data_IF_210379094285
#
_entry.id   IF_210379094285
#
_cell.length_a   1.000
_cell.length_b   1.000
_cell.length_c   1.000
_cell.angle_alpha   90.00
_cell.angle_beta   90.00
_cell.angle_gamma   90.00
#
_symmetry.space_group_name_H-M   'P 1'
#
loop_
_entity.id
_entity.type
_entity.pdbx_description
1 polymer ?
#
# COMPACT_ATOMS: atom_id res chain seq x y z
N UNK A 1 12.08 -8.00 37.06
CA UNK A 1 10.69 -7.44 37.00
C UNK A 1 11.49 -6.79 35.85
N UNK A 2 11.29 -6.93 34.64
CA UNK A 2 10.92 -6.39 33.75
C UNK A 2 10.01 -5.15 32.91
N UNK A 3 10.35 -4.19 33.47
CA UNK A 3 9.22 -3.03 32.86
C UNK A 3 9.06 -3.29 31.46
N UNK A 4 7.87 -3.66 31.05
CA UNK A 4 7.48 -3.29 29.73
C UNK A 4 8.22 -1.94 28.93
N UNK A 5 8.87 -2.19 27.59
CA UNK A 5 9.02 -0.33 26.91
C UNK A 5 7.92 0.01 27.20
N UNK A 6 8.24 1.69 27.80
CA UNK A 6 6.76 2.45 27.87
C UNK A 6 6.45 2.92 26.20
N UNK A 7 5.40 3.00 25.98
CA UNK A 7 4.38 3.29 24.78
C UNK A 7 5.05 4.28 24.56
N UNK A 8 5.81 4.84 23.82
CA UNK A 8 6.48 5.92 23.37
C UNK A 8 5.04 6.70 23.07
N UNK A 9 4.99 8.32 23.21
CA UNK A 9 4.15 8.82 23.01
C UNK A 9 4.51 9.35 21.54
N UNK A 10 3.78 9.37 21.12
CA UNK A 10 3.65 9.73 19.68
C UNK A 10 3.61 11.06 18.98
N UNK A 11 4.85 11.65 19.07
CA UNK A 11 4.85 13.37 18.65
C UNK A 11 3.66 13.14 17.29
N UNK A 12 2.71 14.65 17.56
CA UNK A 12 2.13 15.49 16.58
C UNK A 12 3.11 15.51 15.61
N UNK A 13 3.14 15.52 13.92
CA UNK A 13 3.92 15.96 13.28
C UNK A 13 3.10 16.63 12.18
N UNK A 14 1.38 16.71 12.79
CA UNK A 14 0.90 17.30 11.64
C UNK A 14 0.85 19.42 11.83
N UNK A 15 1.04 19.60 13.04
CA UNK A 15 1.35 21.22 13.07
C UNK A 15 3.08 21.64 12.18
N UNK A 16 3.69 20.65 12.18
CA UNK A 16 4.99 20.92 11.48
C UNK A 16 4.43 21.08 9.74
N UNK A 17 3.87 20.32 9.27
CA UNK A 17 3.64 19.54 7.70
C UNK A 17 2.68 20.97 7.56
N UNK A 18 1.54 21.41 7.83
CA UNK A 18 0.26 22.48 7.46
C UNK A 18 0.73 23.12 6.84
N UNK A 19 1.81 24.19 7.12
CA UNK A 19 1.91 25.00 6.56
C UNK A 19 3.42 24.52 4.98
N UNK A 20 2.64 24.72 4.10
CA UNK A 20 3.46 23.97 3.05
C UNK A 20 3.16 24.95 1.89
N UNK A 21 4.50 24.99 0.80
CA UNK A 21 4.88 25.77 -0.28
C UNK A 21 4.47 24.52 -1.69
N UNK A 22 4.16 23.19 -1.36
CA UNK A 22 3.88 22.07 -1.95
C UNK A 22 3.14 22.45 -3.10
N UNK A 23 2.96 22.70 -4.54
CA UNK A 23 2.69 22.74 -5.71
C UNK A 23 0.79 22.18 -6.07
N UNK A 24 -0.17 22.90 -5.68
CA UNK A 24 -1.08 22.17 -5.94
C UNK A 24 -1.32 21.40 -7.01
N UNK A 25 -1.99 19.94 -6.36
CA UNK A 25 -2.54 18.82 -7.30
C UNK A 25 -3.95 18.63 -7.38
N UNK A 26 -4.43 18.48 -8.43
CA UNK A 26 -6.16 18.00 -8.91
C UNK A 26 -5.91 16.30 -9.18
N UNK A 27 -7.03 16.16 -8.60
CA UNK A 27 -7.75 14.88 -8.93
C UNK A 27 -8.02 14.35 -10.93
N UNK A 28 -7.70 12.94 -11.10
CA UNK A 28 -7.93 12.85 -12.32
C UNK A 28 -9.08 11.69 -12.15
N UNK A 29 -9.66 10.98 -13.17
CA UNK A 29 -10.51 9.74 -13.20
C UNK A 29 -10.01 9.13 -11.83
N UNK A 30 -11.33 8.45 -11.17
CA UNK A 30 -10.73 7.47 -10.17
C UNK A 30 -10.62 5.90 -10.95
N UNK A 31 -9.55 5.10 -10.34
CA UNK A 31 -9.87 4.22 -10.70
C UNK A 31 -9.01 3.17 -9.67
N UNK A 32 -8.82 3.42 -8.82
CA UNK A 32 -8.50 3.02 -7.50
C UNK A 32 -9.20 3.18 -5.97
N UNK A 33 -9.98 2.78 -5.21
CA UNK A 33 -10.16 2.86 -3.72
C UNK A 33 -9.03 1.89 -2.62
N UNK A 34 -8.51 2.82 -1.83
CA UNK A 34 -7.86 2.18 -0.76
C UNK A 34 -8.62 1.91 0.14
N UNK A 35 -8.65 1.02 1.24
CA UNK A 35 -9.60 0.91 2.23
C UNK A 35 -8.51 0.66 3.64
N UNK A 36 -8.11 1.07 4.42
CA UNK A 36 -7.54 1.10 5.52
C UNK A 36 -8.82 0.54 6.56
N UNK A 37 -8.68 -0.99 6.51
CA UNK A 37 -9.50 -2.02 7.25
C UNK A 37 -9.42 -1.94 9.01
N UNK A 38 -8.17 -1.09 9.02
CA UNK A 38 -8.17 -0.69 10.76
C UNK A 38 -6.44 -0.79 10.84
N UNK A 39 -6.13 -0.67 12.56
CA UNK A 39 -4.47 -0.36 12.80
C UNK A 39 -4.12 -1.39 13.31
N UNK A 40 -5.17 -2.62 13.59
CA UNK A 40 -4.42 -3.61 14.33
C UNK A 40 -3.22 -4.46 13.46
N UNK A 41 -2.08 -5.12 14.05
CA UNK A 41 -0.70 -5.13 12.94
C UNK A 41 -0.28 -6.55 14.45
N UNK A 42 0.20 -7.36 13.77
CA UNK A 42 1.01 -8.74 14.54
C UNK A 42 2.17 -7.78 14.86
N UNK A 43 2.72 -6.73 14.30
CA UNK A 43 4.29 -6.05 14.48
C UNK A 43 4.26 -4.65 14.77
N UNK A 44 5.29 -4.03 15.04
CA UNK A 44 5.13 -2.76 15.40
C UNK A 44 6.78 -1.89 14.83
N UNK A 45 6.22 -1.98 13.77
CA UNK A 45 7.40 -1.30 13.10
C UNK A 45 7.88 -0.01 13.20
N UNK A 46 9.09 0.06 13.26
CA UNK A 46 9.39 1.83 13.34
C UNK A 46 9.51 2.58 12.81
N UNK A 47 9.57 2.54 11.35
CA UNK A 47 9.01 3.31 10.09
C UNK A 47 7.39 3.68 9.82
N UNK A 48 6.52 2.88 10.52
CA UNK A 48 5.13 2.60 9.89
C UNK A 48 4.36 3.99 10.58
N UNK A 49 3.91 4.21 9.12
CA UNK A 49 3.29 5.89 8.82
C UNK A 49 1.59 5.70 8.94
N UNK A 50 1.22 4.37 9.53
CA UNK A 50 -0.02 4.08 10.26
C UNK A 50 0.18 4.03 11.82
N UNK A 51 1.22 3.83 12.35
CA UNK A 51 1.47 3.74 13.75
C UNK A 51 0.68 2.10 14.23
N UNK A 52 0.31 1.11 13.41
CA UNK A 52 -0.14 0.18 13.49
C UNK A 52 0.18 -0.10 14.29
N UNK A 53 -0.25 -1.80 15.24
CA UNK A 53 0.23 -2.31 16.35
C UNK A 53 -0.96 -3.37 16.78
N UNK A 54 -0.14 -4.38 17.48
CA UNK A 54 -0.82 -5.33 18.44
C UNK A 54 -1.96 -4.69 19.45
N UNK A 55 -2.16 -4.03 19.95
CA UNK A 55 -2.57 -3.35 21.04
C UNK A 55 -4.05 -2.84 20.37
N UNK A 56 -3.81 -1.72 19.08
CA UNK A 56 -4.83 -1.33 18.52
C UNK A 56 -6.20 -1.95 17.89
N UNK A 57 -7.50 -1.16 18.58
CA UNK A 57 -8.63 -1.68 18.35
C UNK A 57 -9.29 -0.96 16.98
N UNK A 58 -9.12 0.21 15.94
CA UNK A 58 -9.30 0.81 15.10
C UNK A 58 -9.53 -0.41 13.93
N UNK A 59 -10.60 -0.73 13.77
CA UNK A 59 -11.57 -2.43 12.95
C UNK A 59 -12.14 -1.58 12.00
N UNK A 60 -12.53 -1.52 10.73
CA UNK A 60 -13.19 -1.33 9.68
C UNK A 60 -14.19 -2.24 9.41
N UNK A 61 -15.49 -2.28 9.94
CA UNK A 61 -17.18 -2.96 9.99
C UNK A 61 -17.15 -2.84 8.39
N UNK A 62 -18.09 -4.02 8.61
CA UNK A 62 -18.66 -4.88 6.89
C UNK A 62 -19.44 -3.66 6.60
N UNK A 63 -20.58 -3.06 7.48
CA UNK A 63 -21.22 -2.03 6.40
C UNK A 63 -20.39 -1.03 5.74
N UNK A 64 -19.24 -0.65 6.22
CA UNK A 64 -18.82 0.50 5.66
C UNK A 64 -18.06 0.13 4.50
N UNK A 65 -17.40 -1.86 4.19
CA UNK A 65 -17.01 -2.80 3.19
C UNK A 65 -18.00 -2.51 2.03
N UNK A 66 -19.35 -2.59 2.85
CA UNK A 66 -20.29 -2.84 1.51
C UNK A 66 -20.86 -1.39 0.53
N UNK A 67 -20.17 -0.12 1.61
CA UNK A 67 -20.43 0.89 1.14
C UNK A 67 -19.12 1.11 0.07
N UNK A 68 -18.27 0.80 -0.16
CA UNK A 68 -17.22 1.05 -0.66
C UNK A 68 -17.35 -0.06 -1.65
N UNK A 69 -18.08 -1.54 -1.97
CA UNK A 69 -18.40 -2.15 -2.86
C UNK A 69 -19.83 -1.71 -3.69
N UNK A 70 -20.36 -0.95 -3.42
CA UNK A 70 -21.34 0.04 -4.00
C UNK A 70 -20.56 0.96 -4.81
N UNK A 71 -19.60 1.72 -3.90
CA UNK A 71 -19.09 2.61 -4.33
C UNK A 71 -18.13 2.46 -6.12
N UNK A 72 -17.48 1.48 -5.47
CA UNK A 72 -17.03 0.47 -6.90
C UNK A 72 -17.43 0.33 -8.03
N UNK A 73 -18.87 -0.32 -7.95
CA UNK A 73 -19.36 -0.80 -8.15
C UNK A 73 -19.70 0.55 -9.83
N UNK A 74 -20.92 1.86 -8.70
CA UNK A 74 -21.13 2.94 -9.39
C UNK A 74 -20.28 3.26 -10.08
N UNK A 75 -19.15 3.69 -9.88
CA UNK A 75 -18.08 4.76 -9.93
C UNK A 75 -17.42 4.02 -11.19
N UNK A 76 -16.90 2.87 -11.28
CA UNK A 76 -16.66 1.64 -12.36
C UNK A 76 -14.81 2.05 -11.99
N UNK A 77 -15.04 1.57 -10.35
CA UNK A 77 -13.43 1.60 -10.15
C UNK A 77 -12.92 0.38 -10.47
N UNK A 78 -11.73 0.33 -10.86
CA UNK A 78 -11.21 -0.99 -11.12
C UNK A 78 -10.23 -2.04 -10.49
N UNK A 79 -9.78 -0.97 -8.97
CA UNK A 79 -9.03 -1.61 -8.15
C UNK A 79 -9.29 -1.16 -6.63
N UNK A 80 -9.42 -2.50 -6.20
CA UNK A 80 -9.39 -2.07 -4.65
C UNK A 80 -7.99 -2.54 -3.91
N UNK A 81 -7.88 -1.47 -3.18
CA UNK A 81 -6.57 -2.05 -2.63
C UNK A 81 -6.58 -1.79 -0.93
N UNK A 82 -6.70 -3.09 -0.32
CA UNK A 82 -6.23 -2.71 1.06
C UNK A 82 -5.26 -3.02 1.97
N UNK A 83 -4.88 -1.92 2.79
CA UNK A 83 -4.26 -1.56 3.76
C UNK A 83 -4.71 -1.45 5.28
N UNK A 84 -3.85 -0.86 5.87
CA UNK A 84 -3.92 -0.27 7.17
C UNK A 84 -2.90 -0.83 8.07
N UNK A 85 -3.12 -1.59 9.17
CA UNK A 85 -2.65 -2.48 10.16
C UNK A 85 -1.50 -3.67 9.17
N UNK A 86 -2.34 -4.71 9.07
CA UNK A 86 -2.40 -5.50 8.69
C UNK A 86 -3.90 -6.05 8.06
N UNK A 87 -4.24 -5.69 7.37
CA UNK A 87 -5.71 -5.82 6.58
C UNK A 87 -6.30 -7.28 7.11
N UNK A 88 -5.34 -8.29 6.75
CA UNK A 88 -5.49 -9.64 7.31
C UNK A 88 -6.22 -9.94 8.41
N UNK A 89 -6.28 -9.43 9.64
CA UNK A 89 -6.49 -9.23 10.75
C UNK A 89 -7.80 -8.95 11.12
N UNK A 90 -8.13 -8.40 10.16
CA UNK A 90 -10.03 -7.99 9.89
C UNK A 90 -10.75 -8.82 9.64
N UNK A 91 -11.58 -9.55 10.93
CA UNK A 91 -12.56 -10.38 10.62
C UNK A 91 -13.18 -10.72 9.14
N UNK A 92 -13.58 -9.34 8.60
CA UNK A 92 -14.34 -9.25 7.69
C UNK A 92 -13.25 -9.39 6.18
N UNK A 93 -11.58 -9.63 6.78
CA UNK A 93 -10.56 -9.28 4.91
C UNK A 93 -11.11 -10.36 3.93
N UNK A 94 -11.63 -11.89 4.62
CA UNK A 94 -11.98 -12.74 3.04
C UNK A 94 -13.32 -12.23 2.34
N UNK A 95 -14.17 -12.31 3.59
CA UNK A 95 -15.53 -11.50 2.79
C UNK A 95 -15.10 -10.67 2.02
N UNK A 96 -14.71 -9.16 2.36
CA UNK A 96 -14.42 -8.40 1.42
C UNK A 96 -13.67 -8.69 0.11
N UNK A 97 -12.47 -9.66 -0.06
CA UNK A 97 -11.74 -9.77 -1.18
C UNK A 97 -12.95 -10.63 -2.04
N UNK A 98 -13.36 -11.99 -1.57
CA UNK A 98 -14.01 -12.30 -2.45
C UNK A 98 -15.06 -11.93 -2.97
N UNK A 99 -15.79 -10.71 -2.34
CA UNK A 99 -16.90 -9.95 -2.99
C UNK A 99 -16.21 -8.84 -3.97
N UNK A 100 -15.05 -8.00 -3.93
CA UNK A 100 -14.64 -7.57 -4.91
C UNK A 100 -14.43 -8.19 -5.89
N UNK A 101 -13.59 -9.31 -5.97
CA UNK A 101 -13.55 -10.55 -6.85
C UNK A 101 -14.66 -10.76 -7.73
N UNK A 102 -15.59 -11.21 -7.49
CA UNK A 102 -16.79 -11.75 -7.78
C UNK A 102 -17.33 -10.26 -8.50
N UNK A 103 -16.88 -9.13 -8.11
CA UNK A 103 -17.42 -7.90 -9.03
C UNK A 103 -16.35 -7.35 -10.38
N UNK A 104 -15.35 -8.60 -10.16
CA UNK A 104 -13.88 -8.02 -11.11
C UNK A 104 -13.31 -7.00 -10.87
N UNK A 105 -13.12 -6.76 -9.72
CA UNK A 105 -12.43 -5.80 -8.75
C UNK A 105 -11.24 -6.63 -9.06
N UNK A 106 -9.56 -5.66 -9.23
CA UNK A 106 -8.37 -6.35 -9.20
C UNK A 106 -8.04 -5.90 -7.30
N UNK A 107 -7.38 -6.76 -7.06
CA UNK A 107 -7.47 -6.88 -5.60
C UNK A 107 -6.07 -6.62 -5.29
N UNK A 108 -5.78 -5.44 -4.23
CA UNK A 108 -4.31 -5.42 -3.87
C UNK A 108 -4.38 -5.76 -2.39
N UNK A 109 -3.81 -6.70 -1.59
CA UNK A 109 -3.49 -6.63 -0.32
C UNK A 109 -2.19 -6.38 0.00
N UNK A 110 -1.75 -5.41 1.24
CA UNK A 110 -0.18 -4.57 1.70
C UNK A 110 0.17 -5.58 2.69
N UNK A 111 0.81 -6.37 2.64
CA UNK A 111 0.85 -7.55 3.01
C UNK A 111 2.15 -7.53 4.30
N UNK A 112 2.22 -7.36 5.29
CA UNK A 112 3.73 -7.18 6.03
C UNK A 112 4.40 -8.32 6.21
N UNK A 113 3.73 -9.35 5.08
CA UNK A 113 4.48 -11.10 5.57
C UNK A 113 4.77 -11.95 6.65
N UNK A 114 4.74 -11.28 7.55
CA UNK A 114 4.55 -12.21 9.14
C UNK A 114 3.50 -12.72 9.32
N UNK A 115 2.23 -11.74 9.24
CA UNK A 115 0.62 -12.59 9.42
C UNK A 115 0.57 -14.14 8.37
N UNK A 116 1.18 -14.10 7.45
CA UNK A 116 1.21 -15.44 6.32
C UNK A 116 1.11 -17.00 7.85
N UNK A 117 2.31 -16.39 8.83
CA UNK A 117 2.61 -17.35 10.12
C UNK A 117 1.95 -16.90 11.34
N UNK A 118 1.05 -16.42 11.43
CA UNK A 118 0.22 -15.73 12.59
C UNK A 118 -1.00 -17.43 12.73
N UNK A 119 -1.05 -17.42 14.14
CA UNK A 119 -2.20 -18.63 14.61
C UNK A 119 -3.57 -18.22 13.74
N UNK A 120 -4.36 -19.19 13.11
CA UNK A 120 -5.55 -18.33 13.19
C UNK A 120 -5.33 -17.52 10.93
N UNK A 121 -4.09 -17.88 10.62
CA UNK A 121 -3.41 -17.44 8.94
C UNK A 121 -2.86 -18.76 8.88
N UNK A 122 -3.31 -19.97 8.75
CA UNK A 122 -2.16 -21.03 8.19
C UNK A 122 -3.19 -21.39 6.71
N UNK A 123 -4.26 -21.13 6.39
CA UNK A 123 -4.83 -20.85 5.26
C UNK A 123 -4.77 -19.48 4.31
N UNK A 124 -4.42 -18.28 4.96
CA UNK A 124 -4.30 -17.39 4.32
C UNK A 124 -3.46 -17.01 2.91
N UNK A 125 -2.15 -17.95 2.67
CA UNK A 125 -1.90 -17.76 1.29
C UNK A 125 -2.41 -18.39 0.41
N UNK A 126 -2.99 -19.18 0.82
CA UNK A 126 -3.79 -20.35 -0.41
C UNK A 126 -5.18 -19.57 -0.50
N UNK A 127 -5.51 -18.54 -0.01
CA UNK A 127 -7.01 -18.13 -0.20
C UNK A 127 -6.40 -16.96 -0.86
N UNK A 128 -5.52 -15.83 -0.73
CA UNK A 128 -5.10 -14.93 -1.66
C UNK A 128 -4.95 -15.48 -3.10
N UNK A 129 -4.05 -16.87 -3.03
CA UNK A 129 -3.81 -17.59 -4.70
C UNK A 129 -5.01 -18.04 -5.04
N UNK A 130 -5.99 -18.34 -4.39
CA UNK A 130 -7.21 -18.82 -5.13
C UNK A 130 -8.15 -17.84 -5.32
N UNK A 131 -8.40 -16.83 -4.60
CA UNK A 131 -8.70 -15.27 -5.03
C UNK A 131 -8.06 -14.56 -6.43
N UNK A 132 -6.97 -14.68 -6.48
CA UNK A 132 -6.33 -14.08 -7.38
C UNK A 132 -5.79 -12.71 -6.89
N UNK A 133 -5.28 -12.30 -5.80
CA UNK A 133 -5.14 -11.68 -4.92
C UNK A 133 -3.62 -11.15 -5.47
N UNK A 134 -3.32 -9.57 -5.78
CA UNK A 134 -2.01 -9.41 -6.17
C UNK A 134 -1.66 -9.09 -4.42
N UNK A 135 -0.52 -9.58 -4.17
CA UNK A 135 0.30 -9.10 -2.68
C UNK A 135 1.20 -8.08 -2.94
N UNK A 136 1.29 -6.93 -2.31
CA UNK A 136 2.06 -5.95 -2.44
C UNK A 136 2.90 -6.32 -0.85
N UNK A 137 4.26 -6.62 -0.81
CA UNK A 137 4.88 -7.08 0.77
C UNK A 137 5.85 -6.22 1.06
N UNK A 138 5.84 -5.65 2.19
CA UNK A 138 6.93 -5.07 2.96
C UNK A 138 8.22 -5.95 3.27
N UNK A 139 9.20 -5.44 2.75
CA UNK A 139 10.54 -6.21 2.52
C UNK A 139 11.89 -5.21 2.65
N UNK A 140 12.15 -4.33 3.24
CA UNK A 140 12.61 -3.67 3.94
C UNK A 140 14.75 -3.35 3.43
N UNK A 141 14.53 -4.57 3.30
CA UNK A 141 16.32 -5.15 3.37
C UNK A 141 16.21 -6.52 2.85
N UNK A 142 16.92 -6.76 2.18
CA UNK A 142 17.27 -8.79 1.80
C UNK A 142 18.23 -8.90 2.41
N UNK A 143 19.08 -8.14 3.53
CA UNK A 143 19.89 -9.10 4.84
C UNK A 143 18.88 -8.84 5.74
N UNK A 144 18.98 -9.90 6.84
CA UNK A 144 18.39 -9.94 8.19
C UNK A 144 18.59 -8.94 9.26
N UNK A 145 19.55 -8.76 9.39
CA UNK A 145 20.39 -7.57 10.26
C UNK A 145 19.55 -6.25 9.98
N UNK A 146 19.33 -6.07 8.80
CA UNK A 146 18.62 -4.73 8.58
C UNK A 146 17.15 -4.67 8.55
N UNK A 147 16.28 -5.63 8.36
CA UNK A 147 14.93 -6.29 8.91
C UNK A 147 15.08 -6.09 10.18
N UNK A 148 15.75 -6.77 10.83
CA UNK A 148 15.47 -7.46 12.24
C UNK A 148 15.61 -6.02 12.66
N UNK A 149 16.80 -4.99 12.78
CA UNK A 149 16.83 -3.28 13.10
C UNK A 149 15.42 -2.52 13.38
N UNK A 150 14.74 -2.71 11.85
CA UNK A 150 13.64 -1.95 11.71
C UNK A 150 12.45 -2.79 12.23
N UNK A 151 12.28 -3.50 12.28
CA UNK A 151 10.60 -4.24 12.29
C UNK A 151 10.61 -5.42 13.13
N UNK A 152 11.93 -5.92 14.29
CA UNK A 152 12.14 -6.50 15.65
C UNK A 152 12.59 -8.10 15.04
N UNK A 153 13.33 -8.04 16.11
CA UNK A 153 14.27 -9.78 15.84
C UNK A 153 12.83 -11.03 15.28
N UNK A 154 13.86 -11.66 14.09
CA UNK A 154 13.07 -12.66 13.43
C UNK A 154 12.20 -12.40 12.43
N UNK A 155 12.19 -11.19 12.43
CA UNK A 155 11.01 -10.80 11.42
C UNK A 155 11.23 -11.12 9.90
N UNK A 156 12.67 -10.86 9.92
CA UNK A 156 13.21 -11.60 8.16
C UNK A 156 13.24 -13.10 8.17
N UNK A 157 13.19 -13.79 8.94
CA UNK A 157 12.91 -14.97 9.01
C UNK A 157 11.94 -15.65 8.78
N UNK A 158 10.85 -14.78 9.87
CA UNK A 158 9.17 -15.39 9.58
C UNK A 158 8.71 -14.93 7.96
N UNK A 159 9.14 -13.61 8.02
CA UNK A 159 9.04 -13.17 5.98
C UNK A 159 9.26 -13.82 5.21
N UNK A 160 11.01 -14.38 4.86
CA UNK A 160 11.06 -15.29 3.90
C UNK A 160 10.19 -17.00 4.34
N UNK A 161 9.86 -17.25 5.41
CA UNK A 161 8.63 -18.26 5.59
C UNK A 161 7.89 -18.06 4.65
N UNK A 162 7.35 -16.53 4.89
CA UNK A 162 5.58 -16.22 4.16
C UNK A 162 5.78 -16.25 2.77
N UNK A 163 7.13 -15.61 2.29
CA UNK A 163 7.11 -15.30 0.70
C UNK A 163 7.70 -16.86 0.38
N UNK A 164 8.45 -17.65 1.00
CA UNK A 164 8.32 -19.19 0.47
C UNK A 164 7.02 -19.66 0.24
N UNK A 165 5.50 -19.56 1.20
CA UNK A 165 4.11 -19.90 1.11
C UNK A 165 3.65 -19.37 -0.21
N UNK A 166 4.10 -18.22 -0.62
CA UNK A 166 3.53 -17.57 -1.79
C UNK A 166 4.46 -18.05 -2.90
N UNK A 167 5.18 -17.82 -2.88
CA UNK A 167 6.22 -18.95 -4.45
C UNK A 167 5.94 -20.49 -4.43
N UNK A 168 5.56 -21.05 -3.07
CA UNK A 168 5.17 -22.34 -3.59
C UNK A 168 3.59 -22.79 -4.45
N UNK A 169 2.58 -21.48 -4.08
CA UNK A 169 1.37 -21.52 -4.75
C UNK A 169 1.77 -20.93 -6.00
N UNK A 170 2.76 -20.36 -6.49
CA UNK A 170 2.98 -19.50 -7.59
C UNK A 170 3.04 -18.25 -7.90
N UNK A 171 3.14 -17.74 -7.11
CA UNK A 171 3.35 -16.05 -6.55
C UNK A 171 4.70 -15.49 -7.11
N UNK A 172 5.00 -14.48 -8.08
CA UNK A 172 6.31 -13.81 -8.38
C UNK A 172 6.77 -14.97 -9.70
N UNK A 173 6.06 -15.67 -10.23
CA UNK A 173 6.66 -16.62 -11.39
C UNK A 173 5.59 -16.44 -12.79
N UNK A 174 6.03 -16.08 -13.74
CA UNK A 174 5.61 -15.84 -14.93
C UNK A 174 4.01 -17.14 -15.11
N UNK A 175 2.41 -16.54 -15.43
CA UNK A 175 1.33 -16.84 -14.93
C UNK A 175 0.89 -17.23 -13.94
N UNK A 176 1.81 -17.27 -12.81
CA UNK A 176 1.45 -17.28 -11.36
C UNK A 176 0.81 -15.73 -11.08
N UNK A 177 0.48 -15.68 -9.65
CA UNK A 177 -0.38 -14.54 -8.66
C UNK A 177 1.14 -13.59 -8.51
N UNK A 178 0.37 -12.41 -8.80
CA UNK A 178 1.76 -10.98 -8.82
C UNK A 178 2.05 -10.98 -6.95
N UNK A 179 3.05 -10.74 -7.17
CA UNK A 179 4.33 -10.36 -5.89
C UNK A 179 5.00 -9.59 -5.87
N UNK A 180 5.02 -8.16 -5.20
CA UNK A 180 5.57 -7.46 -5.46
C UNK A 180 5.79 -6.96 -3.71
N UNK A 181 7.33 -6.34 -3.87
CA UNK A 181 8.22 -6.40 -2.69
C UNK A 181 8.40 -5.28 -2.35
N UNK A 182 8.22 -3.96 -1.06
CA UNK A 182 8.31 -2.92 -0.70
C UNK A 182 9.39 -2.47 0.14
N UNK A 183 10.48 -1.63 -0.39
CA UNK A 183 11.52 -1.34 0.39
C UNK A 183 11.44 0.10 0.83
N UNK A 184 11.96 0.39 1.63
CA UNK A 184 11.58 1.34 2.70
C UNK A 184 12.98 1.54 3.58
N UNK A 185 13.74 2.93 2.92
CA UNK A 185 15.25 2.97 3.67
C UNK A 185 15.29 2.90 5.45
N UNK A 186 16.29 2.41 5.62
CA UNK A 186 16.53 2.11 7.12
C UNK A 186 16.18 3.37 8.03
N UNK A 187 16.48 4.83 7.36
CA UNK A 187 16.47 5.82 8.36
C UNK A 187 16.00 7.66 7.15
N UNK A 188 16.42 8.78 7.84
CA UNK A 188 16.29 9.80 7.27
C UNK A 188 16.79 10.34 5.87
N UNK A 189 17.18 9.08 4.71
CA UNK A 189 17.75 9.26 3.44
C UNK A 189 16.82 9.32 2.60
N UNK A 190 17.05 9.84 0.95
CA UNK A 190 16.42 9.14 0.07
C UNK A 190 16.90 7.92 -0.35
N UNK A 191 15.57 7.12 -0.83
CA UNK A 191 15.96 5.81 -1.55
C UNK A 191 16.97 5.85 -2.49
N UNK A 192 17.57 4.76 -2.74
CA UNK A 192 18.47 4.24 -3.66
C UNK A 192 17.87 4.44 -5.30
N UNK A 193 18.21 4.45 -6.45
CA UNK A 193 17.84 3.67 -7.47
C UNK A 193 17.07 2.60 -7.48
N UNK A 194 15.56 2.71 -8.29
CA UNK A 194 14.58 1.47 -8.39
C UNK A 194 15.03 0.40 -8.79
N UNK A 195 15.69 0.19 -10.25
CA UNK A 195 15.94 -0.37 -11.25
C UNK A 195 17.17 -1.35 -10.67
N UNK A 196 17.90 -0.29 -10.36
CA UNK A 196 19.25 -0.92 -9.81
C UNK A 196 18.97 -1.58 -8.13
N UNK A 197 17.77 -1.30 -7.69
CA UNK A 197 18.10 -2.05 -6.21
C UNK A 197 16.38 -3.18 -6.60
N UNK A 198 15.74 -3.14 -7.53
CA UNK A 198 14.94 -4.05 -7.80
C UNK A 198 16.19 -5.51 -8.47
N UNK A 199 16.72 -4.99 -9.16
CA UNK A 199 18.03 -5.82 -10.16
C UNK A 199 18.68 -6.55 -8.48
N UNK A 200 19.29 -5.93 -8.05
CA UNK A 200 20.20 -6.12 -6.53
C UNK A 200 18.70 -7.11 -5.82
N UNK A 201 17.99 -7.01 -5.45
CA UNK A 201 16.39 -7.67 -4.92
C UNK A 201 16.47 -9.10 -5.75
N UNK A 202 16.34 -9.19 -6.57
CA UNK A 202 15.77 -10.57 -7.55
C UNK A 202 17.51 -11.27 -7.22
N UNK A 203 18.49 -10.68 -7.45
CA UNK A 203 19.60 -11.67 -7.68
C UNK A 203 19.95 -12.22 -6.30
N UNK A 204 20.04 -11.38 -5.20
CA UNK A 204 19.92 -11.68 -3.34
C UNK A 204 18.80 -12.66 -3.11
N UNK A 205 17.75 -12.41 -3.49
CA UNK A 205 16.54 -13.49 -2.54
C UNK A 205 16.83 -14.52 -3.22
N UNK A 206 16.81 -14.55 -4.93
CA UNK A 206 17.15 -16.04 -5.52
C UNK A 206 18.30 -16.49 -5.39
N UNK A 207 19.13 -16.29 -5.00
CA UNK A 207 20.51 -17.07 -5.29
C UNK A 207 20.56 -16.76 -3.61
N UNK A 208 20.49 -16.48 -2.77
CA UNK A 208 20.37 -17.25 -0.94
C UNK A 208 19.72 -18.05 -0.42
N UNK A 209 18.20 -17.33 -0.83
CA UNK A 209 16.85 -17.70 -0.46
C UNK A 209 16.20 -18.95 -1.28
N UNK A 210 16.18 -18.65 -2.55
CA UNK A 210 15.34 -19.80 -3.80
C UNK A 210 13.83 -18.53 -3.64
N UNK A 211 14.00 -17.48 -3.76
CA UNK A 211 12.27 -16.88 -3.28
C UNK A 211 12.80 -15.55 -5.12
N UNK A 212 11.54 -15.78 -5.79
CA UNK A 212 11.20 -14.71 -6.85
C UNK A 212 10.21 -13.98 -6.66
N UNK A 213 9.81 -13.11 -7.41
CA UNK A 213 9.20 -11.22 -6.60
C UNK A 213 9.03 -10.99 -8.45
N UNK A 214 7.44 -10.14 -8.62
CA UNK A 214 7.54 -9.44 -9.69
C UNK A 214 8.00 -7.71 -9.97
N UNK A 215 8.46 -7.30 -8.84
CA UNK A 215 8.21 -5.94 -8.89
C UNK A 215 9.08 -5.42 -7.45
N UNK A 216 9.68 -4.44 -7.40
CA UNK A 216 10.39 -3.93 -6.51
C UNK A 216 9.86 -2.45 -6.49
N UNK A 217 9.00 -2.02 -4.99
CA UNK A 217 8.56 -0.50 -5.20
C UNK A 217 8.97 0.03 -4.14
N UNK A 218 10.42 0.92 -4.50
CA UNK A 218 11.25 2.09 -3.48
C UNK A 218 10.62 3.05 -2.88
N UNK A 219 10.22 3.38 -1.46
CA UNK A 219 9.67 4.12 -1.01
C UNK A 219 10.46 4.80 -0.29
N UNK A 220 10.59 6.15 -0.22
CA UNK A 220 11.38 7.36 0.82
C UNK A 220 10.01 7.16 2.37
N UNK A 221 10.19 7.14 3.23
CA UNK A 221 10.05 7.15 4.70
C UNK A 221 9.02 8.42 4.66
N UNK A 222 7.88 8.27 4.85
CA UNK A 222 6.88 9.59 5.30
C UNK A 222 7.07 9.98 6.59
N UNK A 223 7.51 11.36 6.86
CA UNK A 223 7.70 12.28 8.08
C UNK A 223 6.21 11.95 8.81
N UNK A 224 6.01 11.21 9.13
CA UNK A 224 4.31 11.17 9.71
C UNK A 224 4.53 10.20 10.79
N UNK A 225 3.60 10.06 12.03
CA UNK A 225 3.03 9.42 12.86
C UNK A 225 4.87 8.85 13.57
N UNK A 226 4.77 7.25 13.51
CA UNK A 226 5.73 6.83 13.97
C UNK A 226 7.40 7.27 13.51
N UNK A 227 7.43 7.14 12.71
CA UNK A 227 8.78 7.24 11.89
C UNK A 227 9.02 9.15 12.14
N UNK A 228 7.70 10.32 12.12
CA UNK A 228 8.18 11.31 11.94
C UNK A 228 7.76 11.77 13.48
N UNK A 229 7.50 11.05 14.43
CA UNK A 229 7.58 11.01 15.85
C UNK A 229 9.15 10.95 16.35
N UNK A 230 9.85 9.98 15.84
CA UNK A 230 11.54 9.71 15.99
C UNK A 230 12.14 10.66 15.31
N UNK A 231 12.29 10.97 14.26
CA UNK A 231 12.75 11.98 13.80
C UNK A 231 12.40 13.71 14.63
N UNK A 232 11.57 13.44 15.21
CA UNK A 232 11.34 14.67 16.14
C UNK A 232 11.86 14.55 17.70
N UNK A 233 11.88 13.62 17.98
CA UNK A 233 12.71 12.83 18.67
C UNK A 233 14.13 13.58 18.91
N UNK A 234 14.92 13.15 18.03
CA UNK A 234 16.31 13.19 17.57
C UNK A 234 16.33 14.59 17.02
N UNK A 235 15.75 15.28 16.90
CA UNK A 235 16.20 16.80 16.31
C UNK A 235 16.26 16.74 14.73
N UNK A 236 16.12 15.24 14.16
CA UNK A 236 16.40 15.43 12.54
C UNK A 236 15.01 15.56 11.57
N UNK A 237 13.81 16.00 12.38
CA UNK A 237 13.02 16.41 11.65
C UNK A 237 13.02 17.46 9.99
N UNK A 238 13.32 18.57 10.71
CA UNK A 238 13.36 20.02 10.26
C UNK A 238 14.88 19.59 8.67
N UNK A 239 15.93 18.28 9.00
CA UNK A 239 16.83 18.09 7.94
C UNK A 239 16.39 17.85 7.10
N UNK A 240 15.43 16.89 7.85
CA UNK A 240 14.80 15.29 6.73
C UNK A 240 13.91 16.10 5.40
N UNK A 241 12.62 17.15 6.18
CA UNK A 241 12.37 17.97 5.70
C UNK A 241 12.84 18.72 4.38
N UNK A 242 13.92 19.19 5.35
CA UNK A 242 14.86 20.38 3.96
C UNK A 242 15.37 18.85 2.84
N UNK A 243 15.69 17.85 3.17
CA UNK A 243 16.45 16.75 1.83
C UNK A 243 15.19 16.34 1.02
N UNK A 244 13.75 16.16 1.39
CA UNK A 244 12.99 16.13 0.61
C UNK A 244 11.96 17.10 -0.39
N UNK A 245 12.20 18.35 0.12
CA UNK A 245 12.04 19.50 -0.36
C UNK A 245 13.08 19.71 -1.67
N UNK A 246 14.63 19.48 -1.42
CA UNK A 246 15.90 19.84 -2.19
C UNK A 246 15.78 18.68 -2.89
N UNK A 247 14.74 17.74 -2.90
CA UNK A 247 15.09 16.83 -3.61
C UNK A 247 13.58 16.77 -4.91
N UNK A 248 12.74 17.45 -4.14
CA UNK A 248 11.62 17.03 -4.89
C UNK A 248 11.54 17.31 -6.40
N UNK A 249 10.83 16.66 -7.51
CA UNK A 249 10.84 16.84 -9.19
C UNK A 249 9.20 17.47 -9.24
N UNK A 250 9.01 18.34 -9.90
CA UNK A 250 7.56 18.46 -10.54
C UNK A 250 7.06 17.39 -11.15
N UNK A 251 7.61 16.89 -12.17
CA UNK A 251 8.00 15.83 -12.93
C UNK A 251 7.00 14.53 -12.01
N UNK A 252 7.26 14.39 -11.38
CA UNK A 252 6.98 13.26 -10.18
C UNK A 252 5.33 13.43 -10.08
N UNK A 253 5.24 15.17 -10.00
CA UNK A 253 3.55 15.42 -9.78
C UNK A 253 2.11 14.54 -10.26
N UNK A 254 2.60 13.95 -11.89
CA UNK A 254 1.52 13.49 -12.31
C UNK A 254 1.43 11.98 -12.48
N UNK A 255 2.64 11.40 -11.65
CA UNK A 255 2.45 10.16 -11.22
C UNK A 255 2.32 9.87 -9.89
N UNK A 256 1.63 10.63 -9.03
CA UNK A 256 1.28 10.69 -7.81
C UNK A 256 -0.27 9.84 -7.30
N UNK A 257 -0.05 8.90 -6.32
CA UNK A 257 -1.29 8.37 -6.39
C UNK A 257 -2.23 8.92 -6.34
N UNK A 258 -2.39 9.80 -5.02
CA UNK A 258 -3.12 10.71 -4.82
C UNK A 258 -4.38 11.32 -6.01
N UNK A 259 -3.78 11.13 -6.77
CA UNK A 259 -4.33 11.68 -8.11
C UNK A 259 -5.70 10.80 -9.06
N UNK A 260 -5.09 9.35 -9.01
CA UNK A 260 -6.15 8.74 -9.11
C UNK A 260 -7.16 7.56 -8.09
N UNK A 261 -6.76 8.07 -6.84
CA UNK A 261 -6.97 6.94 -5.41
C UNK A 261 -7.43 8.03 -4.39
N UNK A 262 -8.55 7.11 -3.89
CA UNK A 262 -9.37 7.78 -2.73
C UNK A 262 -9.19 6.94 -1.57
N UNK A 263 -8.84 6.99 -0.49
CA UNK A 263 -8.46 6.65 1.32
C UNK A 263 -9.70 6.43 1.58
N UNK A 264 -10.28 5.34 2.28
CA UNK A 264 -11.87 5.46 3.09
C UNK A 264 -10.60 5.07 4.48
N UNK A 265 -11.25 5.55 5.18
CA UNK A 265 -11.25 5.36 6.63
C UNK A 265 -11.58 3.98 7.36
N UNK A 266 -11.18 3.83 8.24
CA UNK A 266 -11.68 2.71 9.37
C UNK A 266 -13.52 2.71 9.58
N UNK A 267 -13.74 4.07 9.65
CA UNK A 267 -15.37 4.66 10.06
C UNK A 267 -15.99 5.50 8.76
N UNK A 268 -15.56 4.91 7.66
CA UNK A 268 -15.63 5.27 6.22
C UNK A 268 -15.77 7.29 6.46
N UNK A 269 -14.53 7.39 6.82
CA UNK A 269 -13.99 8.98 6.16
C UNK A 269 -13.11 8.91 5.12
N UNK A 270 -13.14 9.74 4.47
CA UNK A 270 -12.51 9.81 3.14
C UNK A 270 -11.49 10.76 2.98
N UNK A 271 -10.36 10.16 2.10
CA UNK A 271 -9.11 10.92 2.01
C UNK A 271 -9.02 11.11 1.01
N UNK A 272 -7.72 12.04 0.38
CA UNK A 272 -7.03 12.01 -0.95
C UNK A 272 -6.23 10.87 -0.98
N UNK A 273 -5.41 10.53 0.21
CA UNK A 273 -4.68 8.90 0.07
C UNK A 273 -4.40 8.61 1.53
N UNK A 274 -3.85 7.56 2.01
CA UNK A 274 -3.73 7.20 2.97
C UNK A 274 -2.65 8.04 4.11
N UNK A 275 -1.54 8.87 3.57
CA UNK A 275 -0.76 9.72 4.19
C UNK A 275 -2.16 11.01 5.00
N UNK A 276 -2.95 11.55 4.18
CA UNK A 276 -3.53 12.24 4.25
C UNK A 276 -4.88 12.18 5.76
N UNK A 277 -5.11 10.77 5.17
CA UNK A 277 -5.75 9.92 6.39
C UNK A 277 -4.95 9.78 7.83
N UNK A 278 -3.57 9.31 7.78
CA UNK A 278 -2.55 9.12 8.67
C UNK A 278 -2.91 10.96 9.17
N UNK A 279 -2.74 11.64 8.71
CA UNK A 279 -2.71 12.81 9.29
C UNK A 279 -3.88 13.75 9.64
N UNK A 280 -5.42 13.01 9.30
CA UNK A 280 -6.39 13.59 9.57
C UNK A 280 -6.59 14.70 8.78
N UNK A 281 -6.34 14.48 7.61
CA UNK A 281 -6.82 15.55 6.66
C UNK A 281 -7.41 15.56 5.33
N UNK A 282 -8.86 15.65 5.80
CA UNK A 282 -10.16 15.34 4.74
C UNK A 282 -9.64 15.27 3.63
N UNK A 283 -11.11 15.01 3.02
CA UNK A 283 -10.93 14.54 0.82
C UNK A 283 -10.76 16.22 0.36
N UNK A 284 -10.05 16.88 -0.10
CA UNK A 284 -10.75 17.63 -0.84
C UNK A 284 -9.36 19.31 -0.34
N UNK A 285 -9.78 20.59 -0.69
CA UNK A 285 -9.00 21.69 -0.27
C UNK A 285 -9.26 22.09 1.69
N UNK A 286 -7.69 23.10 1.67
CA UNK A 286 -7.58 23.35 2.72
C UNK A 286 -9.01 24.15 3.21
N UNK A 287 -9.24 23.54 4.66
CA UNK A 287 -10.56 23.93 5.31
C UNK A 287 -11.88 22.84 5.05
N UNK A 288 -11.83 22.03 4.41
CA UNK A 288 -13.12 20.90 4.07
C UNK A 288 -13.63 20.44 5.15
N UNK A 289 -14.30 20.24 5.26
CA UNK A 289 -15.07 19.40 6.54
C UNK A 289 -14.88 17.62 6.39
N UNK A 290 -14.52 17.06 7.50
CA UNK A 290 -14.79 15.95 7.22
C UNK A 290 -16.07 15.15 6.11
N UNK A 291 -15.59 14.47 5.45
CA UNK A 291 -16.71 14.40 4.26
C UNK A 291 -16.99 12.13 4.61
N UNK A 292 -17.76 11.81 4.87
CA UNK A 292 -18.04 10.55 4.79
C UNK A 292 -18.26 9.74 3.31
N UNK A 293 -17.99 8.48 3.59
CA UNK A 293 -18.27 7.52 2.18
C UNK A 293 -19.93 7.45 1.73
N UNK A 294 -20.55 7.18 2.78
CA UNK A 294 -21.74 7.54 2.41
C UNK A 294 -22.06 8.74 1.54
N UNK A 295 -21.89 9.62 1.52
CA UNK A 295 -22.20 11.28 0.94
C UNK A 295 -21.37 11.26 -0.05
N UNK A 296 -20.16 10.36 -0.90
CA UNK A 296 -19.66 10.35 -1.73
C UNK A 296 -20.31 9.44 -3.07
N UNK A 297 -20.95 8.69 -2.79
CA UNK A 297 -21.38 7.70 -3.56
C UNK A 297 -21.73 8.38 -5.05
N UNK A 298 -22.21 9.30 -5.27
CA UNK A 298 -23.25 9.97 -6.62
C UNK A 298 -22.14 11.36 -7.10
N UNK A 299 -20.75 11.59 -6.07
CA UNK A 299 -20.24 12.54 -6.29
C UNK A 299 -19.41 12.35 -7.30
N UNK A 300 -19.41 13.60 -8.27
CA UNK A 300 -18.00 13.48 -9.54
C UNK A 300 -16.89 14.10 -8.66
N UNK A 301 -16.10 13.20 -8.43
CA UNK A 301 -14.48 13.75 -8.01
C UNK A 301 -13.56 14.29 -8.79
N UNK A 302 -13.61 13.52 -10.39
CA UNK A 302 -12.71 14.78 -10.92
C UNK A 302 -12.34 15.88 -11.58
N UNK A 303 -11.20 16.33 -11.59
CA UNK A 303 -10.34 17.31 -11.59
C UNK A 303 -10.54 18.20 -10.53
N UNK A 304 -11.42 17.63 -8.98
CA UNK A 304 -11.34 18.32 -7.48
C UNK A 304 -9.95 18.77 -7.44
N UNK A 305 -9.34 19.46 -6.23
CA UNK A 305 -8.67 19.30 -5.41
C UNK A 305 -7.97 18.19 -4.48
N UNK A 306 -6.85 18.27 -4.64
CA UNK A 306 -5.97 17.18 -3.19
C UNK A 306 -5.26 17.96 -2.49
N UNK A 307 -6.01 17.49 -1.16
CA UNK A 307 -5.38 17.77 0.30
C UNK A 307 -4.15 17.64 0.32
N UNK A 308 -2.95 19.23 -0.09
CA UNK A 308 -1.43 18.87 -0.14
C UNK A 308 -1.44 19.38 1.66
N UNK A 309 -0.22 18.76 1.55
CA UNK A 309 0.88 19.43 2.81
C UNK A 309 2.52 18.62 2.73
N UNK A 310 3.29 18.96 3.65
CA UNK A 310 4.75 19.03 3.69
C UNK A 310 5.02 17.69 2.95
N UNK A 311 4.19 16.66 3.60
CA UNK A 311 4.44 15.48 3.89
C UNK A 311 4.56 15.00 1.86
N UNK A 312 3.84 15.72 1.42
CA UNK A 312 3.52 15.12 0.04
C UNK A 312 5.05 15.37 -1.05
N UNK A 313 5.84 16.52 -0.20
CA UNK A 313 7.19 16.47 -0.56
C UNK A 313 7.76 14.52 -0.88
N UNK A 314 7.35 14.12 0.13
CA UNK A 314 8.10 12.22 0.62
C UNK A 314 7.73 11.87 -0.76
N UNK A 315 5.88 11.75 -1.37
CA UNK A 315 5.85 11.42 -2.44
C UNK A 315 6.60 11.62 -4.19
N UNK A 316 7.23 12.65 -3.62
CA UNK A 316 7.90 13.54 -5.01
C UNK A 316 9.48 13.60 -5.02
N UNK A 317 9.89 13.19 -4.09
CA UNK A 317 11.40 13.67 -3.78
C UNK A 317 12.13 12.44 -4.90
N UNK A 318 13.13 12.65 -4.98
CA UNK A 318 14.07 11.39 -6.18
C UNK A 318 13.25 11.02 -7.44
N UNK A 319 12.93 10.16 -6.91
CA UNK A 319 12.28 9.06 -7.92
C UNK A 319 10.96 9.28 -8.13
N UNK A 320 10.53 9.75 -7.04
CA UNK A 320 8.80 9.75 -6.60
C UNK A 320 8.87 8.87 -5.80
N UNK A 321 7.65 8.24 -5.04
CA UNK A 321 7.46 7.54 -3.84
C UNK A 321 5.99 7.19 -4.23
N UNK A 322 5.56 6.06 -4.87
CA UNK A 322 4.38 5.82 -4.60
C UNK A 322 4.16 4.02 -4.28
N UNK A 323 3.13 3.72 -3.81
CA UNK A 323 2.97 2.35 -3.50
C UNK A 323 2.72 1.25 -4.82
N UNK A 324 3.03 2.16 -5.97
CA UNK A 324 3.35 1.40 -7.61
C UNK A 324 5.00 1.54 -8.08
N UNK A 325 5.62 1.78 -6.82
CA UNK A 325 6.77 2.76 -7.37
C UNK A 325 7.79 3.74 -7.54
N UNK A 326 8.55 3.80 -8.16
CA UNK A 326 9.09 4.99 -8.72
C UNK A 326 8.37 5.65 -10.00
N UNK A 327 8.24 7.11 -9.79
CA UNK A 327 6.73 7.77 -10.81
C UNK A 327 7.90 8.72 -12.16
N UNK A 328 8.67 7.62 -12.82
CA UNK A 328 9.37 8.04 -13.89
C UNK A 328 8.03 8.47 -14.87
N UNK A 329 8.40 9.60 -15.58
CA UNK A 329 7.08 10.17 -16.39
C UNK A 329 7.44 8.79 -17.33
N UNK A 330 5.95 8.59 -17.79
CA UNK A 330 5.76 7.25 -19.33
C UNK A 330 5.08 6.22 -19.42
N UNK A 331 4.82 5.29 -18.16
CA UNK A 331 4.98 4.20 -18.40
C UNK A 331 3.45 3.67 -17.69
N UNK A 332 2.08 3.87 -17.78
CA UNK A 332 0.76 3.26 -17.76
C UNK A 332 0.89 1.77 -17.18
N UNK A 333 0.27 1.70 -16.30
CA UNK A 333 0.14 0.22 -15.97
C UNK A 333 -0.90 -0.54 -16.96
N UNK A 334 -0.11 -1.74 -17.52
CA UNK A 334 -0.54 -2.73 -18.36
C UNK A 334 -2.07 -3.25 -17.88
N UNK A 335 -2.76 -2.79 -19.35
CA UNK A 335 -4.14 -3.56 -19.17
C UNK A 335 -4.33 -4.90 -18.68
N UNK A 336 -5.63 -5.34 -18.46
CA UNK A 336 -5.29 -6.83 -17.88
C UNK A 336 -5.39 -7.34 -19.19
N UNK A 337 -5.40 -8.64 -19.53
CA UNK A 337 -5.03 -9.68 -20.44
C UNK A 337 -6.37 -10.59 -20.99
N UNK A 338 -7.28 -10.12 -21.90
CA UNK A 338 -8.08 -10.98 -22.50
C UNK A 338 -7.24 -12.65 -22.52
N UNK A 339 -8.56 -13.25 -21.52
CA UNK A 339 -8.43 -14.77 -21.41
C UNK A 339 -9.22 -15.32 -22.97
N UNK A 340 -7.95 -15.49 -23.32
CA UNK A 340 -8.72 -16.27 -24.96
C UNK A 340 -9.62 -17.53 -24.52
N UNK A 341 -10.74 -17.83 -25.33
CA UNK A 341 -11.12 -18.38 -24.95
C UNK A 341 -10.77 -19.64 -26.13
N UNK A 342 -10.50 -20.61 -25.86
CA UNK A 342 -10.15 -21.98 -27.15
C UNK A 342 -11.11 -22.75 -26.79
N UNK A 343 -12.12 -22.48 -27.35
CA UNK A 343 -12.82 -23.98 -27.90
C UNK A 343 -12.76 -24.46 -29.17
N UNK A 344 -12.14 -25.56 -29.40
CA UNK A 344 -11.87 -26.03 -30.58
C UNK A 344 -13.01 -27.14 -30.62
N UNK A 345 -13.83 -27.31 -31.28
CA UNK A 345 -14.69 -28.44 -32.11
C UNK A 345 -14.26 -28.57 -33.39
N UNK A 346 -14.34 -30.21 -33.75
CA UNK A 346 -14.17 -30.36 -35.36
C UNK A 346 -15.45 -31.47 -35.11
N UNK A 347 -15.82 -31.72 -36.50
CA UNK A 347 -17.21 -32.54 -37.02
C UNK A 347 -18.34 -31.85 -37.25
N UNK A 348 -18.47 -31.41 -38.14
CA UNK A 348 -19.67 -32.86 -39.03
C UNK A 348 -19.08 -31.93 -40.62
N UNK A 349 -19.64 -33.40 -41.33
CA UNK A 349 -19.39 -34.02 -42.90
C UNK A 349 -20.76 -33.25 -43.13
N UNK A 350 -21.01 -33.02 -44.93
CA UNK A 350 -21.73 -33.30 -45.91
C UNK A 350 -23.21 -33.02 -46.13
N UNK A 351 -23.24 -32.08 -47.32
CA UNK A 351 -23.94 -32.46 -48.06
C UNK A 351 -23.92 -30.74 -49.47
N UNK A 352 -24.25 -31.32 -50.71
CA UNK A 352 -24.89 -30.61 -51.65
C UNK A 352 -25.34 -29.53 -51.21
N UNK A 353 -24.87 -28.48 -52.60
CA UNK A 353 -25.31 -27.97 -53.70
C UNK A 353 -24.61 -27.02 -54.10
#
# INVERSE_FOLDING_TARGET
MDNPPSEKVVRKTLPLLVQSDFPPLRRKALDTVQANLGYRCNQTCLHCHVAAGPKRTEEMTWATMELILRFARQQAIGTLDLTGGAPELNPHFRRLVSAARGLGLRVIDRCNLTILNEPGQETLAAFLAEQDVEVTASLPCYLEENVDRQRGDGVFRSSLAGLRKLNALGYGRHGGGILNLVYNPPGPTLPPDQERLEAAYKEQLATRYGIVFDRLFVLANMPIQRFGSRLVSRGEFHDYMRLLKGAHRDSNCDGAMCRSLISVGWQGEVYDCDFNQMLGLPLGAVGAAPIHFADILECELDGRPIRVADHCYGCTAGQGSSCGGALEAGKTAAAPRDVADGSHNPEETERHA
#
